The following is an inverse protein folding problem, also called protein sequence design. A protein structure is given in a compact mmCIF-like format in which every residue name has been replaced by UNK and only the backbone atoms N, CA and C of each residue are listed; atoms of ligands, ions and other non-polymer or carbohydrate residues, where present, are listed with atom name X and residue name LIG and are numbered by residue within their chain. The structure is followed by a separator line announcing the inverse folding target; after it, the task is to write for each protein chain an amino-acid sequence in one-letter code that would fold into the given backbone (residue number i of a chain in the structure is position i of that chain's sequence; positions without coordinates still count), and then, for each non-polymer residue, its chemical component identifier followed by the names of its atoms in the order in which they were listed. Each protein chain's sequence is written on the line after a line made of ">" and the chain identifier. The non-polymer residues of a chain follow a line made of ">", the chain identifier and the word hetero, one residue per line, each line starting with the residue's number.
data_IF_619667927216
#
_entry.id   IF_619667927216
#
_cell.length_a   1.000
_cell.length_b   1.000
_cell.length_c   1.000
_cell.angle_alpha   90.00
_cell.angle_beta   90.00
_cell.angle_gamma   90.00
#
_symmetry.space_group_name_H-M   'P 1'
#
loop_
_entity.id
_entity.type
_entity.pdbx_description
1 polymer ?
#
# COMPACT_ATOMS: atom_id res chain seq x y z
N UNK A 1 -75.57 10.57 20.41
CA UNK A 1 -75.62 12.21 20.42
C UNK A 1 -73.88 12.30 20.62
N UNK A 2 -73.53 11.98 19.27
CA UNK A 2 -72.75 13.21 18.06
C UNK A 2 -72.36 14.39 19.34
N UNK A 3 -71.19 14.71 19.22
CA UNK A 3 -70.33 15.87 19.14
C UNK A 3 -68.39 15.57 19.29
N UNK A 4 -67.51 15.22 18.78
CA UNK A 4 -67.09 16.46 17.47
C UNK A 4 -66.03 17.68 18.27
N UNK A 5 -65.30 17.90 18.24
CA UNK A 5 -64.15 19.21 17.86
C UNK A 5 -62.64 19.15 18.80
N UNK A 6 -61.89 19.03 18.34
CA UNK A 6 -61.25 19.72 17.16
C UNK A 6 -60.11 19.91 17.49
N UNK A 7 -58.56 19.65 16.56
CA UNK A 7 -57.69 20.53 16.44
C UNK A 7 -56.31 19.72 16.73
N UNK A 8 -55.38 19.83 15.96
CA UNK A 8 -54.11 20.71 15.52
C UNK A 8 -53.29 19.84 14.80
N UNK A 9 -53.37 20.95 13.36
CA UNK A 9 -52.36 20.50 12.46
C UNK A 9 -51.19 20.72 12.63
N UNK A 10 -50.09 19.80 12.37
CA UNK A 10 -48.38 20.44 11.97
C UNK A 10 -48.18 19.49 11.13
N UNK A 11 -47.55 20.48 10.18
CA UNK A 11 -46.34 20.98 9.03
C UNK A 11 -46.22 19.74 8.81
N UNK A 12 -45.54 19.35 7.52
CA UNK A 12 -44.56 18.12 6.65
C UNK A 12 -43.80 18.95 6.95
N UNK A 13 -42.70 17.47 7.25
CA UNK A 13 -41.34 18.06 7.05
C UNK A 13 -40.77 17.00 5.94
N UNK A 14 -40.17 17.73 4.59
CA UNK A 14 -39.48 16.61 3.57
C UNK A 14 -38.13 16.87 3.61
N UNK A 15 -37.94 15.10 4.53
CA UNK A 15 -36.60 14.96 4.70
C UNK A 15 -36.33 14.62 2.51
N UNK A 16 -35.14 15.38 2.19
CA UNK A 16 -34.43 15.55 0.91
C UNK A 16 -33.24 14.94 1.64
N UNK A 17 -32.64 13.79 1.69
CA UNK A 17 -31.61 13.32 2.15
C UNK A 17 -30.80 12.95 1.00
N UNK A 18 -29.87 14.06 0.90
CA UNK A 18 -28.79 13.57 -0.11
C UNK A 18 -28.26 12.62 0.24
N UNK A 19 -27.19 11.30 -1.22
CA UNK A 19 -26.62 10.53 -0.21
C UNK A 19 -25.38 11.12 -0.51
N UNK A 20 -24.33 11.22 0.77
CA UNK A 20 -23.28 11.91 1.03
C UNK A 20 -22.15 10.73 0.37
N UNK A 21 -21.43 10.87 -0.30
CA UNK A 21 -20.38 10.50 -0.99
C UNK A 21 -19.33 10.84 -0.08
N UNK A 22 -18.85 9.72 0.88
CA UNK A 22 -17.48 9.67 1.25
C UNK A 22 -17.05 7.71 1.44
N UNK A 23 -15.73 8.07 0.91
CA UNK A 23 -15.02 6.93 0.68
C UNK A 23 -14.95 6.30 1.67
N UNK A 24 -15.51 4.68 1.11
CA UNK A 24 -14.72 3.34 2.13
C UNK A 24 -13.41 3.03 1.33
N UNK A 25 -12.71 3.37 1.64
CA UNK A 25 -11.48 3.18 1.27
C UNK A 25 -11.31 1.09 1.56
N UNK A 26 -11.63 0.31 0.67
CA UNK A 26 -11.93 -0.84 1.44
C UNK A 26 -10.45 -1.46 1.31
N UNK A 27 -10.47 -1.66 3.15
CA UNK A 27 -9.16 -2.41 3.54
C UNK A 27 -9.44 -3.54 2.76
N UNK A 28 -8.62 -4.21 2.07
CA UNK A 28 -7.89 -5.24 1.36
C UNK A 28 -7.96 -6.45 2.29
N UNK A 29 -9.05 -6.55 2.75
CA UNK A 29 -8.93 -8.03 3.72
C UNK A 29 -8.73 -9.29 2.32
N UNK A 30 -8.25 -9.91 2.37
CA UNK A 30 -7.62 -11.01 1.52
C UNK A 30 -8.16 -12.22 1.63
N UNK A 31 -9.52 -12.26 0.14
CA UNK A 31 -10.59 -13.31 0.08
C UNK A 31 -9.93 -13.35 -1.25
N UNK A 32 -9.42 -14.92 -2.06
CA UNK A 32 -9.35 -15.49 -2.56
C UNK A 32 -10.45 -15.31 -3.84
N UNK A 33 -10.41 -14.53 -4.96
CA UNK A 33 -11.29 -14.20 -6.02
C UNK A 33 -11.13 -13.27 -6.93
N UNK A 34 -11.28 -13.84 -8.18
CA UNK A 34 -10.95 -13.36 -9.52
C UNK A 34 -9.77 -12.48 -9.90
N UNK A 35 -9.16 -12.94 -11.22
CA UNK A 35 -8.07 -12.11 -11.88
C UNK A 35 -8.79 -10.85 -12.41
N UNK A 36 -8.61 -9.83 -11.29
CA UNK A 36 -8.86 -8.70 -11.51
C UNK A 36 -7.24 -8.21 -11.94
N UNK A 37 -7.25 -7.71 -13.42
CA UNK A 37 -5.78 -7.22 -13.94
C UNK A 37 -5.65 -6.04 -13.44
N UNK A 38 -4.74 -5.72 -11.72
CA UNK A 38 -4.28 -4.95 -10.93
C UNK A 38 -3.29 -4.37 -11.98
N UNK A 39 -3.90 -2.90 -12.59
CA UNK A 39 -2.67 -2.28 -13.50
C UNK A 39 -1.79 -2.05 -12.37
N UNK A 40 -0.44 -2.24 -13.53
CA UNK A 40 0.49 -1.24 -12.18
C UNK A 40 0.31 0.07 -12.29
N UNK A 41 0.63 0.54 -11.00
CA UNK A 41 0.87 1.66 -10.74
C UNK A 41 1.57 2.57 -11.27
N UNK A 42 1.28 3.84 -11.29
CA UNK A 42 2.11 5.28 -12.29
C UNK A 42 2.87 5.52 -11.20
N UNK A 43 4.18 5.89 -11.31
CA UNK A 43 5.37 6.61 -10.66
C UNK A 43 5.24 8.15 -10.46
N UNK A 44 5.29 8.95 -9.60
CA UNK A 44 5.34 8.37 -8.58
C UNK A 44 4.42 7.69 -7.14
N UNK A 45 4.65 6.83 -6.45
CA UNK A 45 3.34 6.75 -5.64
C UNK A 45 3.97 6.23 -4.34
N UNK A 46 2.85 6.86 -2.93
CA UNK A 46 3.67 6.89 -1.86
C UNK A 46 2.40 4.89 -1.07
N UNK A 47 2.75 4.53 -0.33
CA UNK A 47 2.08 3.34 0.65
C UNK A 47 2.76 3.53 2.00
N UNK A 48 1.99 2.87 2.56
CA UNK A 48 2.16 2.26 4.06
C UNK A 48 2.72 0.69 3.91
N UNK A 49 3.59 0.18 4.72
CA UNK A 49 3.32 -1.24 4.83
C UNK A 49 3.33 -1.95 6.37
N UNK A 50 2.86 -3.12 6.33
CA UNK A 50 2.60 -3.35 7.74
C UNK A 50 2.60 -4.58 7.51
N UNK A 51 3.68 -5.77 7.60
CA UNK A 51 4.06 -7.05 7.71
C UNK A 51 4.77 -8.16 8.75
N UNK A 52 4.70 -8.96 8.31
CA UNK A 52 5.36 -10.05 9.34
C UNK A 52 6.52 -10.76 8.92
N UNK A 53 6.52 -11.35 7.64
CA UNK A 53 7.73 -11.90 6.47
C UNK A 53 8.12 -11.52 5.56
N UNK A 54 7.27 -11.45 4.41
CA UNK A 54 7.49 -10.95 3.53
C UNK A 54 6.49 -9.73 2.93
N UNK A 55 6.44 -9.06 2.49
CA UNK A 55 5.96 -7.79 1.18
C UNK A 55 5.50 -7.98 0.30
N UNK A 56 4.97 -7.79 -0.85
CA UNK A 56 4.74 -7.34 -2.16
C UNK A 56 4.35 -6.47 -2.30
N UNK A 57 4.78 -5.21 -2.87
CA UNK A 57 4.25 -3.90 -3.39
C UNK A 57 3.58 -4.27 -4.58
N UNK A 58 2.64 -3.06 -4.61
CA UNK A 58 2.33 -2.90 -6.38
C UNK A 58 2.77 -3.04 -7.37
N UNK A 59 2.64 -3.74 -8.23
CA UNK A 59 3.16 -3.85 -9.52
C UNK A 59 3.20 -2.13 -10.24
N UNK A 60 4.11 -1.90 -10.50
CA UNK A 60 4.45 -0.53 -11.22
C UNK A 60 5.13 -0.88 -12.50
N UNK A 61 5.32 -0.06 -13.84
CA UNK A 61 6.31 0.55 -14.83
C UNK A 61 7.49 0.90 -14.59
N UNK A 62 8.46 1.17 -14.90
CA UNK A 62 9.88 2.00 -15.01
C UNK A 62 9.57 2.73 -15.84
N UNK A 63 10.23 4.09 -15.47
CA UNK A 63 10.20 5.23 -17.21
C UNK A 63 11.23 4.54 -18.30
N UNK A 64 11.21 5.53 -19.22
CA UNK A 64 11.96 4.86 -19.98
C UNK A 64 14.07 4.72 -19.85
N UNK A 65 13.90 5.45 -18.49
CA UNK A 65 15.42 5.75 -17.61
C UNK A 65 15.60 4.02 -17.42
N UNK A 66 14.82 3.13 -17.36
CA UNK A 66 14.90 2.22 -16.28
C UNK A 66 15.38 2.50 -14.79
N UNK A 67 14.94 3.15 -14.63
CA UNK A 67 15.50 3.17 -13.41
C UNK A 67 14.36 3.87 -12.07
N UNK A 68 14.67 2.94 -11.36
CA UNK A 68 13.43 3.35 -10.18
C UNK A 68 13.78 3.81 -8.65
N UNK A 69 13.11 4.57 -7.82
CA UNK A 69 14.19 4.36 -6.19
C UNK A 69 12.80 4.11 -5.57
N UNK A 70 13.05 3.86 -3.89
CA UNK A 70 12.25 3.98 -3.37
C UNK A 70 12.98 4.40 -2.20
N UNK A 71 12.62 5.69 -1.25
CA UNK A 71 12.32 5.75 -0.13
C UNK A 71 11.46 4.87 1.06
N UNK A 72 12.70 4.79 2.04
CA UNK A 72 11.73 3.05 2.80
C UNK A 72 11.70 4.22 4.39
N UNK A 73 10.19 4.44 5.22
CA UNK A 73 11.09 4.85 6.80
C UNK A 73 10.37 3.66 7.52
N UNK A 74 11.09 2.86 8.39
CA UNK A 74 10.12 2.26 9.23
C UNK A 74 9.77 3.14 10.73
N UNK A 75 8.38 2.51 10.86
CA UNK A 75 8.04 3.33 12.24
C UNK A 75 7.71 3.15 13.08
N UNK A 76 7.66 1.49 13.21
CA UNK A 76 7.76 1.04 14.11
C UNK A 76 7.92 -0.83 14.17
N UNK A 77 7.42 -1.36 15.42
CA UNK A 77 7.61 -2.85 15.26
C UNK A 77 6.58 -3.27 16.34
N UNK A 78 6.05 -5.07 16.48
CA UNK A 78 5.68 -5.27 17.76
C UNK A 78 6.62 -5.72 18.56
N UNK A 79 7.78 -5.73 17.73
CA UNK A 79 9.13 -6.27 18.77
C UNK A 79 9.91 -5.17 19.35
N UNK A 80 9.78 -5.08 20.78
CA UNK A 80 10.27 -3.66 20.75
C UNK A 80 11.95 -3.58 21.07
N UNK A 81 12.88 -4.71 20.33
CA UNK A 81 14.09 -4.57 19.93
C UNK A 81 14.57 -4.20 18.40
N UNK A 82 13.51 -4.05 17.79
CA UNK A 82 13.60 -3.94 16.53
C UNK A 82 14.01 -2.70 16.05
N UNK A 83 14.55 -1.73 16.92
CA UNK A 83 15.78 -0.45 16.50
C UNK A 83 17.06 -1.37 16.01
N UNK A 84 17.53 -0.92 15.32
CA UNK A 84 19.01 -1.42 14.33
C UNK A 84 18.67 -2.95 13.58
N UNK A 85 17.78 -3.60 13.97
CA UNK A 85 17.44 -4.72 13.04
C UNK A 85 17.53 -4.05 11.65
N UNK A 86 17.55 -5.11 10.72
CA UNK A 86 17.45 -4.87 8.78
C UNK A 86 16.72 -5.85 8.94
N UNK A 87 15.82 -5.45 7.50
CA UNK A 87 15.52 -6.34 6.72
C UNK A 87 15.59 -6.00 5.04
N UNK A 88 15.13 -7.05 4.63
CA UNK A 88 15.85 -6.57 2.92
C UNK A 88 15.14 -6.68 2.03
N UNK A 89 15.64 -5.24 1.19
CA UNK A 89 14.27 -4.53 -0.05
C UNK A 89 15.31 -5.55 -1.23
N UNK A 90 14.10 -5.89 -2.05
CA UNK A 90 14.39 -6.81 -3.28
C UNK A 90 13.59 -5.78 -4.31
N UNK A 91 14.17 -5.94 -5.59
CA UNK A 91 13.84 -5.40 -6.94
C UNK A 91 12.84 -7.03 -7.78
N UNK A 92 11.62 -6.83 -8.27
CA UNK A 92 11.26 -8.19 -9.24
C UNK A 92 10.53 -7.94 -10.25
N UNK A 93 11.29 -8.26 -11.23
CA UNK A 93 10.67 -8.50 -12.83
C UNK A 93 9.10 -9.02 -12.61
N UNK A 94 8.21 -9.19 -13.02
CA UNK A 94 6.71 -9.24 -12.50
C UNK A 94 6.38 -10.21 -13.99
N UNK A 95 7.21 -10.31 -15.10
CA UNK A 95 7.09 -10.79 -16.11
C UNK A 95 6.99 -12.36 -16.56
N UNK A 96 5.70 -13.46 -15.94
CA UNK A 96 5.51 -14.50 -15.81
C UNK A 96 6.05 -15.46 -14.97
N UNK A 97 7.37 -15.48 -14.30
CA UNK A 97 7.74 -16.06 -14.00
C UNK A 97 8.92 -15.34 -12.54
N UNK A 98 8.42 -14.48 -12.43
CA UNK A 98 8.76 -13.78 -11.25
C UNK A 98 10.35 -13.67 -11.19
N UNK A 99 10.94 -12.69 -11.63
CA UNK A 99 12.89 -12.99 -11.55
C UNK A 99 13.43 -11.56 -10.39
N UNK A 100 14.23 -12.05 -9.77
CA UNK A 100 14.30 -10.90 -8.79
C UNK A 100 15.79 -10.07 -9.61
N UNK A 101 15.66 -8.67 -9.95
CA UNK A 101 16.29 -7.54 -10.31
C UNK A 101 17.72 -7.00 -9.54
N UNK A 102 18.85 -7.54 -9.81
CA UNK A 102 19.93 -6.27 -9.81
C UNK A 102 19.95 -6.75 -7.62
N UNK A 103 21.06 -6.20 -6.80
CA UNK A 103 21.36 -6.60 -5.55
C UNK A 103 19.76 -7.11 -4.58
N UNK A 104 20.17 -7.66 -3.56
CA UNK A 104 19.27 -7.42 -2.21
C UNK A 104 20.06 -6.24 -1.34
N UNK A 105 19.01 -5.46 -0.95
CA UNK A 105 19.95 -4.56 -0.17
C UNK A 105 19.35 -4.48 1.21
N UNK A 106 20.49 -4.19 1.93
CA UNK A 106 19.99 -4.61 3.40
C UNK A 106 19.46 -3.03 3.84
N UNK A 107 18.30 -2.69 4.47
CA UNK A 107 17.33 -1.92 5.52
C UNK A 107 17.40 -2.12 6.46
N UNK A 108 18.40 -0.81 7.49
CA UNK A 108 18.46 -1.08 8.94
C UNK A 108 17.48 -0.12 9.20
N UNK A 109 16.20 -0.40 10.15
CA UNK A 109 15.45 0.38 10.71
C UNK A 109 15.71 0.98 12.33
N UNK A 110 16.09 2.54 11.67
CA UNK A 110 16.28 3.22 12.66
C UNK A 110 15.13 4.07 12.70
N UNK A 111 14.33 4.62 11.57
CA UNK A 111 13.22 5.52 11.50
C UNK A 111 14.04 6.63 10.99
N UNK A 112 14.90 6.60 10.13
CA UNK A 112 14.99 7.64 9.34
C UNK A 112 14.50 7.29 7.63
N UNK A 113 14.81 7.97 6.80
CA UNK A 113 14.71 7.72 5.59
C UNK A 113 15.97 7.06 4.62
N UNK A 114 15.33 5.90 3.99
CA UNK A 114 16.71 5.67 3.28
C UNK A 114 16.17 5.50 1.68
N UNK A 115 17.00 5.31 0.72
CA UNK A 115 17.31 5.71 -0.75
C UNK A 115 17.68 4.58 -1.30
N UNK A 116 16.71 3.65 -2.03
CA UNK A 116 17.29 2.14 -2.95
C UNK A 116 17.09 2.75 -4.05
N UNK A 117 18.03 2.37 -5.09
CA UNK A 117 17.20 2.72 -6.48
C UNK A 117 18.23 1.88 -7.47
N UNK A 118 17.20 1.06 -8.29
CA UNK A 118 17.65 0.18 -8.99
C UNK A 118 17.70 0.66 -10.31
N UNK A 119 19.04 -0.09 -11.81
CA UNK A 119 19.19 0.71 -12.94
C UNK A 119 18.43 -0.33 -13.80
N UNK A 120 18.79 -0.47 -14.56
CA UNK A 120 18.30 -1.46 -15.91
C UNK A 120 17.03 -1.78 -15.82
N UNK A 121 16.39 -1.78 -15.46
CA UNK A 121 14.65 -2.25 -15.63
C UNK A 121 14.49 -2.04 -16.59
N UNK A 122 13.86 -3.41 -16.83
CA UNK A 122 12.83 -4.05 -18.28
C UNK A 122 12.11 -2.69 -18.60
N UNK A 123 11.94 -1.72 -19.34
CA UNK A 123 11.28 -1.29 -20.36
C UNK A 123 9.48 -1.77 -20.15
N UNK A 124 8.39 -0.99 -19.81
CA UNK A 124 7.44 -1.39 -20.03
C UNK A 124 6.93 -2.86 -19.72
N UNK A 125 7.84 -3.18 -18.79
CA UNK A 125 7.27 -4.50 -17.92
C UNK A 125 6.98 -4.09 -16.80
N UNK A 126 6.35 -5.08 -16.05
CA UNK A 126 6.04 -4.86 -14.70
C UNK A 126 6.95 -5.22 -13.39
N UNK A 127 7.59 -4.29 -12.63
CA UNK A 127 8.11 -4.55 -11.67
C UNK A 127 7.12 -4.29 -10.07
N UNK A 128 8.32 -5.22 -8.78
CA UNK A 128 7.92 -4.74 -7.76
C UNK A 128 8.75 -5.10 -7.06
N UNK A 129 8.19 -3.85 -5.61
CA UNK A 129 9.20 -4.51 -4.37
C UNK A 129 8.63 -5.27 -3.78
N UNK A 130 10.08 -6.82 -3.02
CA UNK A 130 9.48 -7.55 -1.97
C UNK A 130 10.28 -6.87 -1.00
N UNK A 131 9.73 -6.68 0.24
CA UNK A 131 10.38 -6.44 1.65
C UNK A 131 9.99 -8.04 1.67
N UNK A 132 11.18 -8.32 2.85
CA UNK A 132 11.90 -9.17 3.80
C UNK A 132 11.88 -9.30 4.78
N UNK A 133 11.56 -10.04 5.74
CA UNK A 133 11.91 -9.85 7.06
C UNK A 133 12.32 -11.16 7.41
N UNK A 134 13.64 -11.06 8.00
CA UNK A 134 14.24 -13.13 8.11
C UNK A 134 14.39 -13.34 9.86
N UNK A 135 13.61 -12.39 10.92
CA UNK A 135 13.92 -12.27 12.38
C UNK A 135 11.98 -12.25 12.81
N UNK A 136 12.64 -13.21 14.20
CA UNK A 136 11.52 -13.51 14.68
C UNK A 136 10.02 -13.10 13.76
N UNK A 137 8.62 -13.35 14.98
CA UNK A 137 7.02 -13.58 14.54
C UNK A 137 6.52 -12.33 14.41
N UNK A 138 7.44 -10.94 14.97
CA UNK A 138 6.92 -9.51 14.91
C UNK A 138 6.70 -8.86 13.66
N UNK A 139 6.10 -8.09 13.82
CA UNK A 139 5.11 -7.31 12.69
C UNK A 139 6.37 -6.15 12.36
N UNK A 140 6.36 -5.75 10.72
CA UNK A 140 7.06 -4.15 10.86
C UNK A 140 6.32 -3.55 9.88
N UNK A 141 6.42 -2.48 10.60
CA UNK A 141 5.40 -0.95 9.63
C UNK A 141 6.50 0.24 9.76
N UNK A 142 5.69 0.99 8.82
CA UNK A 142 6.05 2.05 8.06
C UNK A 142 5.40 2.60 6.92
N UNK A 143 6.33 3.47 6.11
CA UNK A 143 5.84 4.05 5.42
C UNK A 143 7.42 3.98 3.79
N UNK A 144 6.51 3.73 2.78
CA UNK A 144 7.43 4.60 1.15
C UNK A 144 7.10 5.45 0.11
N UNK A 145 7.92 5.14 -0.64
CA UNK A 145 7.52 5.81 -1.84
C UNK A 145 8.46 5.92 -2.58
N UNK A 146 7.87 5.48 -3.65
CA UNK A 146 8.43 4.55 -5.26
C UNK A 146 8.15 5.28 -6.17
N UNK A 147 9.25 6.06 -6.89
CA UNK A 147 9.74 6.90 -7.83
C UNK A 147 10.42 6.80 -8.87
N UNK A 148 10.59 7.84 -9.83
CA UNK A 148 10.98 7.66 -11.08
C UNK A 148 12.22 8.27 -10.91
N UNK A 149 13.87 7.50 -11.47
CA UNK A 149 14.78 7.73 -10.91
C UNK A 149 15.47 8.83 -11.87
#
# INVERSE_FOLDING_TARGET
>A
MHKIVLGAVAAAAVMSVVPAASASEVAASDRTASAVTVRAATLPFTFTFDFETTLRSRNFSPPASGRACVTLRGTGSTDPGWRGKEILVEMWDADGIDERVGPRVRYRLDGTDKVFCWEALVQNHEHYLLLVKEWGPSRVYGEGRVWAG
#
